data_IF_042303274202
#
_entry.id   IF_042303274202
#
_cell.length_a   1.000
_cell.length_b   1.000
_cell.length_c   1.000
_cell.angle_alpha   90.00
_cell.angle_beta   90.00
_cell.angle_gamma   90.00
#
_symmetry.space_group_name_H-M   'P 1'
#
loop_
_entity.id
_entity.type
_entity.pdbx_description
1 polymer ?
#
# COMPACT_ATOMS: atom_id res chain seq x y z
N UNK A 1 11.74 -23.19 2.24
CA UNK A 1 11.92 -21.56 3.24
C UNK A 1 11.69 -22.34 4.96
N UNK A 2 12.15 -21.92 5.83
CA UNK A 2 11.75 -22.78 7.21
C UNK A 2 10.11 -20.86 7.55
N UNK A 3 8.89 -21.99 8.20
CA UNK A 3 8.23 -21.76 8.68
C UNK A 3 8.79 -19.96 9.34
N UNK A 4 9.69 -20.64 10.55
CA UNK A 4 10.19 -19.00 11.59
C UNK A 4 10.68 -18.05 10.55
N UNK A 5 11.28 -18.18 9.38
CA UNK A 5 11.62 -17.27 8.82
C UNK A 5 10.94 -16.74 7.92
N UNK A 6 9.73 -17.29 7.86
CA UNK A 6 8.39 -15.81 7.01
C UNK A 6 8.13 -15.62 8.27
N UNK A 7 7.47 -15.64 9.33
CA UNK A 7 6.99 -15.47 10.17
C UNK A 7 7.88 -14.45 11.25
N UNK A 8 9.26 -14.31 10.91
CA UNK A 8 10.32 -13.58 11.91
C UNK A 8 10.45 -12.37 11.39
N UNK A 9 10.59 -12.85 9.92
CA UNK A 9 11.21 -11.49 8.94
C UNK A 9 10.26 -11.54 7.68
N UNK A 10 9.59 -12.37 7.00
CA UNK A 10 9.36 -12.13 5.59
C UNK A 10 8.07 -11.24 5.79
N UNK A 11 7.01 -11.86 7.08
CA UNK A 11 5.93 -11.13 7.45
C UNK A 11 6.08 -9.73 7.92
N UNK A 12 7.23 -9.22 8.81
CA UNK A 12 7.05 -7.90 9.14
C UNK A 12 7.30 -7.20 8.36
N UNK A 13 8.74 -7.73 7.44
CA UNK A 13 9.03 -6.50 6.09
C UNK A 13 7.98 -6.77 4.88
N UNK A 14 7.07 -7.27 4.90
CA UNK A 14 5.58 -7.24 4.07
C UNK A 14 5.05 -6.12 4.60
N UNK A 15 4.62 -5.94 5.97
CA UNK A 15 3.91 -4.98 6.08
C UNK A 15 5.06 -3.43 6.43
N UNK A 16 6.15 -3.72 6.55
CA UNK A 16 6.74 -2.46 6.32
C UNK A 16 6.81 -2.30 4.77
N UNK A 17 6.88 -2.64 3.44
CA UNK A 17 7.01 -2.75 2.44
C UNK A 17 5.66 -2.21 2.24
N UNK A 18 4.28 -2.76 2.39
CA UNK A 18 3.01 -2.20 2.21
C UNK A 18 2.16 -0.85 2.48
N UNK A 19 2.91 -0.71 3.54
CA UNK A 19 2.96 0.88 4.37
C UNK A 19 3.55 2.02 4.02
N UNK A 20 4.94 1.43 3.29
CA UNK A 20 5.75 2.22 2.47
C UNK A 20 5.84 2.68 1.09
N UNK A 21 5.57 1.57 0.45
CA UNK A 21 5.54 1.90 -0.94
C UNK A 21 4.00 1.47 -1.55
N UNK A 22 3.67 2.26 -2.20
CA UNK A 22 2.60 2.49 -3.00
C UNK A 22 2.66 3.12 -4.16
N UNK A 23 1.40 2.77 -5.37
CA UNK A 23 1.47 3.38 -6.57
C UNK A 23 0.68 4.48 -6.23
N UNK A 24 0.60 5.82 -6.89
CA UNK A 24 -0.54 6.76 -7.27
C UNK A 24 -0.93 6.46 -8.51
N UNK A 25 -1.96 7.20 -8.62
CA UNK A 25 -3.07 6.81 -9.53
C UNK A 25 -2.97 8.50 -10.42
N UNK A 26 -3.17 8.61 -10.91
CA UNK A 26 -3.86 10.12 -11.87
C UNK A 26 -5.31 9.38 -12.77
N UNK A 27 -6.50 9.54 -11.80
CA UNK A 27 -7.58 9.38 -12.84
C UNK A 27 -8.78 10.18 -12.84
N UNK A 28 -9.47 9.72 -13.89
CA UNK A 28 -10.88 10.69 -14.51
C UNK A 28 -11.60 9.48 -13.93
N UNK A 29 -12.41 10.32 -13.12
CA UNK A 29 -13.70 9.01 -12.68
C UNK A 29 -15.29 8.99 -14.21
N UNK A 30 -15.80 8.30 -14.89
CA UNK A 30 -16.20 8.78 -15.47
C UNK A 30 -17.81 9.39 -15.48
N UNK A 31 -18.34 9.44 -14.39
CA UNK A 31 -19.54 9.71 -13.77
C UNK A 31 -19.05 10.74 -12.80
N UNK A 32 -17.97 11.27 -12.36
CA UNK A 32 -16.89 12.02 -10.92
C UNK A 32 -16.17 13.35 -11.51
N UNK A 33 -15.80 13.42 -10.38
CA UNK A 33 -14.28 14.38 -10.40
C UNK A 33 -12.72 13.66 -10.54
N UNK A 34 -11.98 14.33 -11.37
CA UNK A 34 -11.01 13.31 -11.00
C UNK A 34 -10.39 13.38 -9.70
N UNK A 35 -9.42 12.41 -9.75
CA UNK A 35 -8.56 12.30 -8.59
C UNK A 35 -7.41 11.47 -8.19
N UNK A 36 -6.65 11.69 -7.44
CA UNK A 36 -5.22 10.55 -6.74
C UNK A 36 -5.74 9.53 -6.43
N UNK A 37 -5.80 8.77 -7.45
CA UNK A 37 -6.18 7.38 -5.99
C UNK A 37 -4.81 6.55 -5.71
N UNK A 38 -5.00 5.59 -4.73
CA UNK A 38 -3.72 4.90 -4.51
C UNK A 38 -3.97 3.17 -4.52
N UNK A 39 -2.59 2.43 -4.50
CA UNK A 39 -2.49 1.53 -4.17
C UNK A 39 -1.79 0.49 -5.42
N UNK A 40 -1.12 -0.57 -5.15
CA UNK A 40 0.08 -1.35 -5.95
C UNK A 40 -0.10 -2.93 -5.86
N UNK A 41 -0.25 -3.48 -6.93
CA UNK A 41 -1.00 -3.16 -8.51
C UNK A 41 -2.12 -2.58 -8.68
N UNK A 42 -3.08 -3.08 -7.50
CA UNK A 42 -4.68 -2.46 -7.70
C UNK A 42 -4.93 -1.36 -6.82
N UNK A 43 -5.86 -0.50 -7.38
CA UNK A 43 -6.20 0.69 -6.72
C UNK A 43 -7.05 0.49 -5.94
N UNK A 44 -6.50 0.45 -3.88
CA UNK A 44 -7.54 0.10 -2.75
C UNK A 44 -7.80 1.43 -2.11
N UNK A 45 -7.50 2.03 -2.20
CA UNK A 45 -7.63 3.46 -1.85
C UNK A 45 -7.88 4.71 -2.84
N UNK A 46 -9.07 5.46 -2.39
CA UNK A 46 -9.62 6.62 -3.28
C UNK A 46 -9.80 7.63 -2.74
N UNK A 47 -10.16 8.63 -3.15
CA UNK A 47 -11.04 9.76 -2.52
C UNK A 47 -12.41 9.85 -2.65
N UNK A 48 -12.75 10.48 -1.22
CA UNK A 48 -14.69 9.97 -1.39
C UNK A 48 -15.07 11.15 -2.13
N UNK A 49 -16.13 10.88 -3.06
CA UNK A 49 -16.95 11.62 -3.70
C UNK A 49 -17.90 12.73 -3.08
N UNK A 50 -18.28 12.23 -1.78
CA UNK A 50 -19.42 12.85 -1.10
C UNK A 50 -18.61 14.09 0.26
N UNK A 51 -17.38 13.64 0.55
CA UNK A 51 -17.20 14.71 1.71
C UNK A 51 -15.08 15.37 1.27
N UNK A 52 -15.23 16.41 1.36
CA UNK A 52 -13.85 16.18 1.56
C UNK A 52 -12.81 15.65 2.67
N UNK A 53 -11.65 15.82 1.96
CA UNK A 53 -10.78 14.57 3.10
C UNK A 53 -11.08 12.80 3.54
N UNK A 54 -12.37 12.64 2.74
CA UNK A 54 -12.80 11.68 3.16
C UNK A 54 -12.04 10.53 2.08
N UNK A 55 -11.60 9.54 2.52
CA UNK A 55 -11.38 8.04 1.93
C UNK A 55 -12.10 7.20 1.55
N UNK A 56 -12.18 6.23 0.82
CA UNK A 56 -12.58 5.09 0.22
C UNK A 56 -11.51 4.44 -0.18
N UNK A 57 -11.90 2.92 0.84
CA UNK A 57 -11.21 1.72 0.80
C UNK A 57 -11.87 0.53 -0.18
N UNK A 58 -10.98 0.32 -0.81
CA UNK A 58 -11.95 -1.16 -1.39
C UNK A 58 -10.86 -2.69 -0.90
N UNK A 59 -11.79 -3.50 -0.09
CA UNK A 59 -11.28 -4.48 0.64
C UNK A 59 -10.45 -5.42 -0.27
N UNK A 60 -11.32 -5.88 -1.81
CA UNK A 60 -10.80 -7.36 -2.52
C UNK A 60 -9.29 -6.50 -2.88
N UNK A 61 -9.15 -5.21 -3.69
CA UNK A 61 -7.86 -4.49 -4.16
C UNK A 61 -7.08 -4.62 -2.55
N UNK A 62 -7.22 -3.94 -1.74
CA UNK A 62 -6.88 -4.25 -0.64
C UNK A 62 -5.92 -5.43 -0.30
N UNK A 63 -6.99 -6.85 -0.42
CA UNK A 63 -6.34 -7.86 0.01
C UNK A 63 -5.91 -8.18 -1.31
N UNK A 64 -5.75 -8.16 -1.98
CA UNK A 64 -4.85 -8.52 -3.28
C UNK A 64 -4.05 -8.45 -3.47
N UNK A 65 -3.41 -7.05 -2.89
CA UNK A 65 -2.23 -6.34 -3.04
C UNK A 65 -1.13 -6.48 -1.84
N UNK A 66 -2.09 -6.56 -0.79
CA UNK A 66 -1.45 -7.94 0.18
C UNK A 66 -0.72 -8.63 0.04
N UNK A 67 -1.30 -9.69 -0.44
CA UNK A 67 -0.83 -10.72 -0.98
C UNK A 67 0.21 -10.87 -2.15
N UNK A 68 -0.21 -9.98 -2.75
CA UNK A 68 1.45 -9.83 -3.96
C UNK A 68 2.37 -9.18 -3.21
N UNK A 69 2.29 -8.24 -2.59
CA UNK A 69 3.49 -7.76 -1.48
C UNK A 69 3.94 -9.00 -0.48
N UNK A 70 3.21 -9.88 -0.27
CA UNK A 70 3.52 -11.19 0.47
C UNK A 70 4.36 -12.00 -0.38
N UNK A 71 3.91 -11.92 -1.34
CA UNK A 71 4.25 -13.05 -2.90
C UNK A 71 5.45 -12.54 -3.00
N UNK A 72 5.69 -11.26 -3.29
CA UNK A 72 6.79 -10.70 -3.95
C UNK A 72 8.05 -10.69 -2.69
N UNK A 73 7.88 -10.15 -1.75
CA UNK A 73 8.39 -10.00 -0.14
C UNK A 73 9.15 -11.81 -0.13
N UNK A 74 8.44 -12.30 0.08
CA UNK A 74 8.37 -14.08 0.87
C UNK A 74 9.41 -14.46 -0.39
N UNK A 75 9.19 -14.76 -2.25
CA UNK A 75 9.80 -14.75 -3.18
C UNK A 75 11.03 -14.04 -3.20
N UNK A 76 11.51 -12.90 -2.57
CA UNK A 76 13.03 -12.53 -2.76
C UNK A 76 13.03 -13.43 -1.87
N UNK A 77 12.89 -12.72 -0.10
CA UNK A 77 13.38 -13.77 0.67
C UNK A 77 14.28 -15.06 0.21
N UNK A 78 13.30 -15.87 -0.18
CA UNK A 78 13.91 -17.21 -0.60
C UNK A 78 14.71 -17.66 -1.29
N UNK A 79 14.67 -16.52 -2.37
CA UNK A 79 15.35 -16.70 -3.23
C UNK A 79 17.30 -16.00 -2.95
N UNK A 80 17.01 -15.29 -2.02
CA UNK A 80 18.27 -15.00 -1.45
C UNK A 80 18.97 -15.65 -0.58
N UNK A 81 17.66 -16.41 0.26
CA UNK A 81 18.30 -17.56 1.42
C UNK A 81 18.49 -19.23 0.62
N UNK A 82 17.92 -19.37 -0.62
CA UNK A 82 18.47 -20.49 -1.45
C UNK A 82 20.10 -20.37 -2.33
N UNK A 83 20.09 -19.32 -2.91
CA UNK A 83 20.79 -18.80 -3.76
C UNK A 83 21.86 -18.03 -3.17
N UNK A 84 22.05 -17.36 -2.44
CA UNK A 84 23.22 -16.94 -1.94
C UNK A 84 23.22 -17.13 -0.48
N UNK A 85 22.98 -16.86 0.55
CA UNK A 85 23.10 -17.38 1.88
C UNK A 85 22.37 -17.24 2.87
N UNK A 86 22.87 -18.78 3.55
CA UNK A 86 21.01 -19.33 4.42
C UNK A 86 21.21 -18.04 5.79
N UNK A 87 19.53 -17.88 5.66
CA UNK A 87 19.37 -16.57 6.44
C UNK A 87 19.00 -16.76 7.59
N UNK A 88 19.53 -16.19 8.87
CA UNK A 88 19.40 -16.73 10.19
C UNK A 88 19.15 -15.23 10.92
N UNK A 89 17.96 -15.30 11.38
CA UNK A 89 17.42 -14.01 11.87
C UNK A 89 17.11 -14.18 13.64
N UNK A 90 18.49 -13.12 14.03
CA UNK A 90 18.53 -13.05 15.64
C UNK A 90 17.41 -12.55 16.33
N UNK A 91 16.70 -12.57 17.48
CA UNK A 91 15.43 -12.24 17.97
C UNK A 91 15.49 -10.82 17.82
N UNK A 92 16.19 -10.22 18.59
CA UNK A 92 16.35 -8.78 18.71
C UNK A 92 15.86 -8.10 17.42
N UNK A 93 16.98 -8.77 16.25
CA UNK A 93 16.52 -7.89 15.19
C UNK A 93 14.86 -8.13 14.15
N UNK A 94 14.20 -9.19 14.57
CA UNK A 94 12.68 -9.46 14.43
C UNK A 94 11.97 -8.76 15.33
N UNK A 95 12.40 -8.38 16.59
CA UNK A 95 11.58 -7.66 17.28
C UNK A 95 11.61 -5.97 16.88
N UNK A 96 12.85 -5.56 16.31
CA UNK A 96 12.92 -4.10 16.18
C UNK A 96 12.18 -3.89 14.67
N UNK A 97 12.20 -5.17 13.31
CA UNK A 97 11.03 -4.71 12.62
C UNK A 97 9.42 -4.57 12.70
N UNK A 98 8.93 -5.62 13.91
CA UNK A 98 7.66 -5.58 13.96
C UNK A 98 7.27 -4.50 15.09
N UNK A 99 8.33 -3.83 15.62
CA UNK A 99 8.01 -2.82 16.00
C UNK A 99 7.94 -1.58 15.01
N UNK A 100 8.73 -1.47 14.20
CA UNK A 100 8.56 -0.36 12.93
C UNK A 100 7.42 -0.52 11.92
N UNK A 101 7.02 -2.24 11.94
CA UNK A 101 5.69 -2.50 10.90
C UNK A 101 4.38 -2.30 12.00
N UNK A 102 4.50 -2.15 13.44
CA UNK A 102 3.46 -1.65 13.92
C UNK A 102 3.19 -0.28 13.94
N UNK A 103 4.46 0.43 13.99
CA UNK A 103 3.86 1.99 14.12
C UNK A 103 3.17 2.73 12.88
N UNK A 104 3.96 1.97 11.98
CA UNK A 104 3.55 2.19 10.39
C UNK A 104 2.30 1.87 10.10
N UNK A 105 2.00 0.66 10.59
CA UNK A 105 0.39 0.08 10.25
C UNK A 105 -0.47 0.48 11.08
N UNK A 106 0.27 0.84 12.77
CA UNK A 106 -0.94 1.51 13.27
C UNK A 106 -1.40 2.71 13.37
N UNK A 107 0.18 3.79 12.60
CA UNK A 107 -0.41 5.49 11.97
C UNK A 107 -1.31 5.03 10.66
N UNK A 108 -0.78 4.44 10.13
CA UNK A 108 -2.16 4.26 8.92
C UNK A 108 -3.53 3.90 9.09
N UNK A 109 -3.69 2.62 10.19
CA UNK A 109 -4.74 2.66 10.48
C UNK A 109 -5.31 3.33 11.59
N UNK A 110 -5.06 4.17 12.28
CA UNK A 110 -5.66 5.04 12.75
C UNK A 110 -6.19 5.98 11.98
N UNK A 111 -5.96 6.76 10.53
CA UNK A 111 -6.79 7.42 10.23
C UNK A 111 -7.24 7.22 9.19
N UNK A 112 -7.39 5.52 8.86
CA UNK A 112 -8.05 4.89 8.11
C UNK A 112 -9.70 4.66 8.66
N UNK A 113 -9.12 4.67 9.91
CA UNK A 113 -10.58 4.43 10.80
C UNK A 113 -11.47 5.67 11.35
N UNK A 114 -11.14 6.74 10.48
CA UNK A 114 -11.94 8.34 10.79
C UNK A 114 -13.36 7.80 10.74
N UNK A 115 -14.25 8.31 10.87
CA UNK A 115 -15.67 7.99 10.88
C UNK A 115 -16.12 8.15 9.71
N UNK A 116 -15.50 9.39 8.84
CA UNK A 116 -15.77 9.75 7.68
C UNK A 116 -15.47 9.07 5.94
N UNK A 117 -14.31 7.82 6.50
CA UNK A 117 -13.82 6.74 5.64
C UNK A 117 -15.09 5.90 5.29
N UNK A 118 -15.09 5.76 4.01
CA UNK A 118 -15.66 4.38 3.57
C UNK A 118 -15.23 3.01 3.20
N UNK A 119 -15.55 2.24 3.54
CA UNK A 119 -15.22 0.44 3.06
C UNK A 119 -16.25 -0.36 2.66
N UNK A 120 -15.78 -0.35 0.70
CA UNK A 120 -16.45 -0.82 0.09
C UNK A 120 -15.77 -2.28 -0.45
N UNK A 121 -16.68 -3.15 -0.63
CA UNK A 121 -16.27 -4.45 -1.17
C UNK A 121 -15.47 -3.91 -2.31
N UNK A 122 -16.03 -3.28 -3.50
CA UNK A 122 -15.32 -3.37 -4.73
C UNK A 122 -15.57 -2.37 -5.28
N UNK A 123 -14.46 -1.27 -6.07
CA UNK A 123 -14.81 -0.54 -6.67
C UNK A 123 -16.53 -0.12 -7.76
N UNK A 124 -17.47 0.28 -7.92
CA UNK A 124 -18.41 0.44 -8.63
C UNK A 124 -18.88 1.80 -9.86
N UNK A 125 -17.54 2.23 -9.64
CA UNK A 125 -17.46 3.40 -10.82
C UNK A 125 -16.60 3.27 -11.95
N UNK A 126 -16.60 3.32 -13.25
CA UNK A 126 -15.57 3.81 -14.01
C UNK A 126 -14.47 4.72 -14.37
N UNK A 127 -13.39 4.21 -14.80
CA UNK A 127 -11.93 5.26 -14.41
C UNK A 127 -11.57 5.30 -15.61
N UNK A 128 -10.62 6.35 -15.84
CA UNK A 128 -9.54 6.37 -16.92
C UNK A 128 -8.51 6.77 -16.84
N UNK A 129 -7.56 5.90 -16.86
CA UNK A 129 -6.31 6.01 -16.29
C UNK A 129 -5.51 7.51 -17.04
N UNK A 130 -4.72 7.99 -16.69
CA UNK A 130 -3.79 9.75 -17.51
C UNK A 130 -2.60 8.91 -17.21
N UNK A 131 -2.27 9.21 -15.65
CA UNK A 131 -0.86 9.18 -15.25
C UNK A 131 -0.59 8.58 -14.29
N UNK A 132 0.51 7.72 -13.82
CA UNK A 132 0.99 6.77 -12.77
C UNK A 132 2.16 7.11 -12.29
N UNK A 133 2.56 7.30 -10.84
CA UNK A 133 4.12 7.12 -10.44
C UNK A 133 4.31 6.46 -8.69
N UNK A 134 5.22 6.32 -8.51
CA UNK A 134 5.56 5.60 -7.39
C UNK A 134 4.93 7.10 -6.10
N UNK A 135 4.30 6.58 -4.76
CA UNK A 135 4.81 6.88 -3.93
C UNK A 135 5.36 6.99 -3.12
N UNK A 136 5.99 8.06 -3.05
CA UNK A 136 7.36 8.08 -1.45
C UNK A 136 6.81 8.99 -0.27
N UNK A 137 7.42 8.62 0.67
CA UNK A 137 7.29 9.58 1.95
C UNK A 137 7.78 10.64 1.46
N UNK A 138 7.38 12.06 1.60
CA UNK A 138 8.42 13.06 1.42
C UNK A 138 8.90 13.93 0.28
N UNK A 139 7.85 13.51 -1.02
CA UNK A 139 7.68 13.80 -2.57
C UNK A 139 6.70 14.12 -2.96
N UNK A 140 6.47 15.48 -2.88
CA UNK A 140 4.73 15.79 -3.75
C UNK A 140 5.03 15.64 -5.14
N UNK A 141 5.71 14.43 -6.21
CA UNK A 141 5.38 14.39 -7.34
C UNK A 141 3.38 14.13 -7.77
N UNK A 142 2.90 13.49 -6.67
CA UNK A 142 1.22 13.42 -6.91
C UNK A 142 0.98 14.53 -7.43
N UNK A 143 1.49 15.25 -6.48
CA UNK A 143 0.31 16.76 -5.76
C UNK A 143 0.61 17.60 -6.99
N UNK A 144 1.80 17.26 -7.66
CA UNK A 144 2.39 18.69 -8.70
C UNK A 144 1.30 18.23 -10.01
N UNK A 145 1.77 16.58 -10.43
CA UNK A 145 0.93 15.99 -11.57
C UNK A 145 -0.41 16.39 -11.26
N UNK A 146 -1.03 16.36 -9.72
CA UNK A 146 -2.62 17.20 -9.48
C UNK A 146 -2.35 18.12 -10.50
N UNK A 147 -2.06 19.53 -9.93
CA UNK A 147 -1.66 20.87 -9.78
C UNK A 147 -1.76 21.24 -11.56
N UNK A 148 -0.62 20.67 -12.21
CA UNK A 148 -0.15 20.68 -13.63
C UNK A 148 -1.88 20.84 -14.18
N UNK A 149 -2.24 19.78 -14.01
CA UNK A 149 -3.59 19.55 -15.15
C UNK A 149 -4.41 20.46 -14.78
N UNK A 150 -4.53 21.23 -13.74
CA UNK A 150 -5.68 21.98 -13.40
C UNK A 150 -5.64 23.94 -13.46
N UNK A 151 -3.85 23.80 -13.96
CA UNK A 151 -3.80 24.80 -14.40
C UNK A 151 -4.52 25.35 -16.03
#
# INVERSE_FOLDING_TARGET
MNRTLILRFAFPITLIAFALFTKWWLVDVVDGTDGLMYGFPFIYRAPAFYTSMAEEYFMDALAADFIIYFGIVTGIIYSVNRWVSAITVKKGFSVVLFVIALLLIGFRTAFTLMPENRFSLTRDYDIVIRQTGIEFPGNDRDRSAFDDRHK
#
